data_IF_553214861573
#
_entry.id   IF_553214861573
#
_cell.length_a   1.000
_cell.length_b   1.000
_cell.length_c   1.000
_cell.angle_alpha   90.00
_cell.angle_beta   90.00
_cell.angle_gamma   90.00
#
_symmetry.space_group_name_H-M   'P 1'
#
loop_
_entity.id
_entity.type
_entity.pdbx_description
1 polymer ?
#
# COMPACT_ATOMS: atom_id res chain seq x y z
N UNK A 1 25.18 19.61 -50.31
CA UNK A 1 25.90 18.83 -51.66
C UNK A 1 25.02 17.72 -51.42
N UNK A 2 24.11 17.35 -52.04
CA UNK A 2 24.48 16.53 -53.51
C UNK A 2 23.99 15.56 -53.50
N UNK A 3 22.53 15.16 -54.33
CA UNK A 3 22.18 14.03 -54.77
C UNK A 3 21.99 12.60 -54.58
N UNK A 4 21.45 11.81 -54.32
CA UNK A 4 20.30 11.00 -54.99
C UNK A 4 20.83 9.57 -55.58
N UNK A 5 20.07 8.64 -55.18
CA UNK A 5 20.25 7.57 -55.68
C UNK A 5 19.41 5.98 -55.62
N UNK A 6 18.07 6.27 -56.12
CA UNK A 6 16.95 5.11 -56.81
C UNK A 6 18.00 4.41 -57.04
N UNK A 7 17.85 2.79 -56.81
CA UNK A 7 17.43 1.54 -57.59
C UNK A 7 16.77 0.47 -57.31
N UNK A 8 15.55 -0.09 -57.91
CA UNK A 8 14.48 -1.03 -57.66
C UNK A 8 15.03 -2.52 -58.35
N UNK A 9 14.78 -3.42 -57.96
CA UNK A 9 14.05 -4.40 -58.79
C UNK A 9 13.63 -6.02 -58.01
N UNK A 10 12.59 -6.50 -58.02
CA UNK A 10 12.00 -7.48 -57.90
C UNK A 10 11.61 -8.21 -59.41
N UNK A 11 11.30 -9.74 -59.53
CA UNK A 11 10.57 -10.42 -58.50
C UNK A 11 11.03 -12.15 -59.32
N UNK A 12 10.66 -13.26 -58.49
CA UNK A 12 9.96 -14.59 -58.87
C UNK A 12 10.13 -15.37 -57.67
N UNK A 13 9.48 -16.61 -57.57
CA UNK A 13 8.03 -16.65 -58.01
C UNK A 13 7.46 -17.84 -57.44
N UNK A 14 6.29 -18.34 -57.90
CA UNK A 14 5.25 -19.07 -57.27
C UNK A 14 5.44 -20.96 -57.13
N UNK A 15 5.20 -21.45 -56.12
CA UNK A 15 4.43 -22.60 -56.12
C UNK A 15 4.01 -22.92 -54.98
N UNK A 16 2.63 -23.76 -55.26
CA UNK A 16 1.18 -24.04 -54.74
C UNK A 16 1.51 -25.58 -54.74
N UNK A 17 1.29 -26.13 -53.53
CA UNK A 17 0.80 -27.68 -53.28
C UNK A 17 0.57 -27.86 -51.92
N UNK A 18 -0.90 -28.08 -51.70
CA UNK A 18 -1.36 -28.56 -50.62
C UNK A 18 -1.17 -30.10 -51.25
N UNK A 19 -1.46 -31.68 -50.09
CA UNK A 19 -2.16 -32.15 -50.05
C UNK A 19 -2.99 -32.89 -48.39
N UNK A 20 -3.89 -32.93 -48.88
CA UNK A 20 -4.91 -34.02 -47.67
C UNK A 20 -4.84 -34.34 -46.33
N UNK A 21 -6.15 -33.39 -46.26
CA UNK A 21 -6.68 -34.36 -45.11
C UNK A 21 -7.01 -35.63 -44.72
N UNK A 22 -6.72 -36.64 -43.70
CA UNK A 22 -7.40 -37.75 -43.70
C UNK A 22 -8.32 -37.83 -42.47
N UNK A 23 -9.76 -37.78 -43.06
CA UNK A 23 -10.70 -37.50 -42.29
C UNK A 23 -10.67 -39.25 -41.86
N UNK A 24 -10.71 -39.84 -40.59
CA UNK A 24 -11.50 -41.15 -40.15
C UNK A 24 -11.94 -40.94 -38.63
N UNK A 25 -13.64 -41.09 -38.86
CA UNK A 25 -14.73 -41.67 -37.93
C UNK A 25 -14.57 -41.31 -36.85
N UNK A 26 -15.73 -40.47 -36.33
CA UNK A 26 -16.39 -40.55 -35.10
C UNK A 26 -16.38 -41.63 -34.33
N UNK A 27 -16.67 -42.13 -33.29
CA UNK A 27 -17.29 -43.09 -32.13
C UNK A 27 -17.73 -42.42 -31.36
N UNK A 28 -19.09 -42.63 -31.24
CA UNK A 28 -20.17 -41.78 -30.08
C UNK A 28 -21.03 -42.96 -30.29
N UNK A 29 -21.99 -43.47 -28.65
CA UNK A 29 -21.58 -43.95 -28.21
C UNK A 29 -22.26 -45.46 -27.88
N UNK A 30 -22.28 -46.66 -27.54
CA UNK A 30 -23.09 -47.55 -27.32
C UNK A 30 -23.04 -47.81 -25.81
N UNK A 31 -24.93 -47.56 -25.03
CA UNK A 31 -25.32 -47.95 -24.18
C UNK A 31 -26.41 -48.96 -24.39
N UNK A 32 -25.90 -50.41 -23.28
CA UNK A 32 -26.84 -51.03 -22.80
C UNK A 32 -27.67 -50.99 -21.42
N UNK A 33 -28.95 -50.35 -21.91
CA UNK A 33 -29.64 -51.64 -20.79
C UNK A 33 -30.01 -51.29 -19.61
N UNK A 34 -30.79 -50.73 -18.69
CA UNK A 34 -31.86 -50.28 -17.65
C UNK A 34 -32.19 -52.06 -17.87
N UNK A 35 -32.01 -52.93 -16.60
CA UNK A 35 -32.78 -54.16 -15.84
C UNK A 35 -33.61 -53.54 -14.92
N UNK A 36 -34.83 -53.57 -14.49
CA UNK A 36 -35.78 -53.73 -13.31
C UNK A 36 -36.03 -54.68 -12.97
N UNK A 37 -35.91 -54.41 -11.68
CA UNK A 37 -36.63 -55.75 -10.82
C UNK A 37 -37.41 -54.99 -9.70
N UNK A 38 -38.53 -55.44 -9.96
CA UNK A 38 -39.58 -54.90 -8.74
C UNK A 38 -39.47 -55.58 -7.82
N UNK A 39 -39.80 -55.57 -6.52
CA UNK A 39 -40.85 -55.31 -5.49
C UNK A 39 -40.73 -55.33 -4.09
N UNK A 40 -41.48 -55.44 -3.28
CA UNK A 40 -42.43 -54.73 -3.33
C UNK A 40 -42.17 -53.56 -1.14
N UNK A 41 -43.38 -52.66 -1.92
CA UNK A 41 -43.84 -51.44 -0.60
C UNK A 41 -44.74 -52.62 0.10
N UNK A 42 -44.22 -52.05 1.73
CA UNK A 42 -45.27 -52.14 2.68
C UNK A 42 -45.23 -51.06 3.91
N UNK A 43 -45.69 -50.46 4.49
CA UNK A 43 -47.13 -49.49 4.91
C UNK A 43 -46.26 -48.29 5.60
N UNK A 44 -46.79 -47.21 5.39
CA UNK A 44 -47.07 -45.63 6.08
C UNK A 44 -47.83 -45.86 7.45
N UNK A 45 -47.63 -45.12 8.31
CA UNK A 45 -48.71 -44.42 9.09
C UNK A 45 -48.01 -43.43 9.63
N UNK A 46 -48.64 -41.75 9.98
CA UNK A 46 -48.30 -40.57 9.29
C UNK A 46 -48.60 -39.66 10.57
N UNK A 47 -47.40 -38.64 10.24
CA UNK A 47 -48.02 -37.27 10.33
C UNK A 47 -46.76 -36.61 11.50
N UNK A 48 -46.05 -35.69 10.86
CA UNK A 48 -46.32 -34.14 10.77
C UNK A 48 -45.14 -33.44 10.79
N UNK A 49 -45.53 -32.26 9.91
CA UNK A 49 -44.50 -31.36 9.29
C UNK A 49 -43.00 -30.11 9.56
N UNK A 50 -42.48 -29.82 9.00
CA UNK A 50 -41.60 -28.77 9.21
C UNK A 50 -40.46 -28.94 9.93
N UNK A 51 -39.38 -28.86 8.81
CA UNK A 51 -38.44 -27.74 8.59
C UNK A 51 -37.21 -28.42 7.92
N UNK A 52 -37.10 -28.01 6.27
CA UNK A 52 -35.84 -28.21 5.85
C UNK A 52 -35.06 -27.40 6.58
N UNK A 53 -33.77 -28.39 6.94
CA UNK A 53 -32.72 -27.00 7.46
C UNK A 53 -31.95 -26.98 6.68
N UNK A 54 -31.65 -25.72 6.10
CA UNK A 54 -30.25 -25.23 5.07
C UNK A 54 -29.39 -26.02 4.87
N UNK A 55 -28.97 -26.66 3.75
CA UNK A 55 -27.58 -27.01 3.51
C UNK A 55 -26.43 -26.45 3.97
N UNK A 56 -25.51 -26.49 5.47
CA UNK A 56 -24.69 -26.04 5.75
C UNK A 56 -23.64 -25.50 4.19
N UNK A 57 -24.05 -24.48 3.89
CA UNK A 57 -23.22 -23.39 3.29
C UNK A 57 -22.29 -23.30 4.47
N UNK A 58 -21.07 -23.91 3.73
CA UNK A 58 -19.71 -23.72 4.45
C UNK A 58 -18.99 -22.87 4.06
N UNK A 59 -19.37 -22.03 5.22
CA UNK A 59 -18.58 -20.24 5.10
C UNK A 59 -17.32 -20.55 4.57
N UNK A 60 -17.06 -20.23 3.52
CA UNK A 60 -15.29 -20.42 3.50
C UNK A 60 -14.57 -19.15 4.06
N UNK A 61 -13.95 -19.07 5.09
CA UNK A 61 -13.18 -18.49 5.42
C UNK A 61 -12.55 -17.71 4.76
N UNK A 62 -12.51 -16.59 4.55
CA UNK A 62 -11.46 -15.40 3.70
C UNK A 62 -10.59 -15.22 4.01
N UNK A 63 -9.51 -15.54 3.35
CA UNK A 63 -8.68 -15.55 4.32
C UNK A 63 -7.92 -14.33 4.29
N UNK A 64 -7.91 -13.42 4.79
CA UNK A 64 -7.26 -11.96 4.85
C UNK A 64 -6.31 -12.21 6.40
N UNK A 65 -5.02 -11.65 5.99
CA UNK A 65 -3.86 -11.35 6.60
C UNK A 65 -3.25 -9.83 6.86
N UNK A 66 -2.86 -9.68 7.80
CA UNK A 66 -1.92 -8.41 8.02
C UNK A 66 -0.34 -9.54 8.23
N UNK A 67 0.64 -8.85 7.23
CA UNK A 67 2.27 -9.38 7.52
C UNK A 67 3.01 -7.99 8.16
N UNK A 68 3.26 -8.20 9.59
CA UNK A 68 4.32 -7.65 10.02
C UNK A 68 5.82 -7.58 9.32
N UNK A 69 6.33 -6.42 9.24
CA UNK A 69 7.64 -6.84 8.36
C UNK A 69 8.13 -5.71 9.57
N UNK A 70 9.57 -6.19 9.80
CA UNK A 70 10.92 -5.42 10.55
C UNK A 70 11.56 -4.94 9.42
N UNK A 71 11.76 -3.59 10.13
CA UNK A 71 13.30 -3.16 9.05
C UNK A 71 14.47 -3.98 8.94
N UNK A 72 15.38 -3.99 7.93
CA UNK A 72 16.77 -4.24 8.12
C UNK A 72 17.43 -3.28 8.97
N UNK A 73 18.85 -3.65 9.60
CA UNK A 73 19.81 -2.75 10.06
C UNK A 73 19.60 -1.15 9.57
N UNK A 74 20.12 -1.58 8.08
CA UNK A 74 20.53 -0.68 7.43
C UNK A 74 19.16 0.68 7.00
N UNK A 75 18.44 0.23 7.13
CA UNK A 75 17.08 0.91 7.02
C UNK A 75 16.53 1.65 8.76
N UNK A 76 16.77 1.10 9.77
CA UNK A 76 16.63 1.35 11.18
C UNK A 76 17.84 2.22 11.37
N UNK A 77 19.17 2.45 11.08
CA UNK A 77 20.06 3.14 10.83
C UNK A 77 19.69 4.62 10.43
N UNK A 78 19.00 4.34 9.14
CA UNK A 78 18.51 5.95 8.24
C UNK A 78 17.33 6.14 9.22
N UNK A 79 16.92 5.47 9.92
CA UNK A 79 15.22 6.07 10.93
C UNK A 79 15.89 6.74 11.66
N UNK A 80 16.90 6.07 12.61
CA UNK A 80 17.64 6.56 13.84
C UNK A 80 19.15 8.12 13.07
N UNK A 81 19.21 7.76 12.10
CA UNK A 81 19.48 9.43 11.88
C UNK A 81 18.94 10.35 11.54
N UNK A 82 17.54 10.31 10.86
CA UNK A 82 16.66 11.10 10.78
C UNK A 82 15.80 11.79 12.12
N UNK A 83 15.97 10.53 12.80
CA UNK A 83 15.44 11.01 14.44
C UNK A 83 16.29 11.88 15.20
N UNK A 84 17.66 11.93 14.85
CA UNK A 84 18.48 12.28 15.66
C UNK A 84 18.85 13.75 14.99
N UNK A 85 18.33 13.69 14.18
CA UNK A 85 19.08 15.37 13.12
C UNK A 85 17.71 15.95 13.33
N UNK A 86 16.68 15.76 13.69
CA UNK A 86 15.53 16.18 14.41
C UNK A 86 15.21 16.67 15.25
N UNK A 87 15.97 16.57 16.65
CA UNK A 87 16.17 16.14 17.95
C UNK A 87 16.26 17.99 18.34
N UNK A 88 17.73 18.44 17.37
CA UNK A 88 17.74 20.16 17.99
C UNK A 88 16.55 21.05 17.63
N UNK A 89 15.63 20.29 16.14
CA UNK A 89 14.89 20.90 15.70
C UNK A 89 13.39 20.97 16.83
N UNK A 90 13.38 19.91 17.84
CA UNK A 90 12.27 19.47 18.56
C UNK A 90 12.25 20.20 20.38
N UNK A 91 13.31 20.61 20.10
CA UNK A 91 14.34 21.29 21.32
C UNK A 91 14.14 22.15 21.06
N UNK A 92 13.96 23.35 20.31
CA UNK A 92 14.21 24.38 19.91
C UNK A 92 12.54 24.91 19.77
N UNK A 93 11.43 24.27 19.23
CA UNK A 93 10.01 23.69 19.19
C UNK A 93 9.50 23.89 20.71
N UNK A 94 9.96 23.17 21.47
CA UNK A 94 9.58 23.07 22.98
C UNK A 94 10.32 24.40 23.74
N UNK A 95 11.55 24.71 23.39
CA UNK A 95 11.39 26.32 24.06
C UNK A 95 10.37 27.10 23.75
N UNK A 96 10.34 27.07 22.51
CA UNK A 96 9.09 27.97 22.13
C UNK A 96 7.75 27.95 22.29
N UNK A 97 7.65 26.95 23.09
CA UNK A 97 6.41 26.26 23.36
C UNK A 97 5.07 25.94 22.05
N UNK A 98 5.99 25.43 21.14
CA UNK A 98 5.70 25.05 19.74
C UNK A 98 4.63 23.66 19.65
N UNK A 99 5.38 22.87 20.81
CA UNK A 99 5.03 21.31 20.90
C UNK A 99 5.13 21.44 22.54
N UNK A 100 4.74 20.04 23.12
CA UNK A 100 5.04 20.35 24.32
C UNK A 100 6.00 18.99 24.49
N UNK A 101 6.81 18.94 25.66
CA UNK A 101 8.18 18.23 26.13
C UNK A 101 7.74 16.94 26.09
N UNK A 102 6.82 16.35 26.25
CA UNK A 102 6.32 14.81 26.05
C UNK A 102 6.14 14.21 24.85
N UNK A 103 6.48 15.21 23.24
CA UNK A 103 6.48 14.60 22.44
C UNK A 103 7.71 14.20 21.80
N UNK A 104 7.83 13.19 21.03
CA UNK A 104 8.90 12.35 21.08
C UNK A 104 8.89 12.10 19.46
N UNK A 105 9.81 12.02 18.64
CA UNK A 105 10.13 12.14 17.07
C UNK A 105 9.14 10.32 16.87
N UNK A 106 8.92 9.78 17.33
CA UNK A 106 7.77 8.56 17.61
C UNK A 106 6.73 9.14 17.70
N UNK A 107 6.37 9.91 18.20
CA UNK A 107 5.06 10.47 18.73
C UNK A 107 4.18 11.66 18.02
N UNK A 108 4.86 11.57 16.25
CA UNK A 108 5.03 12.37 15.17
C UNK A 108 4.45 11.99 14.50
N UNK A 109 3.29 12.13 13.59
CA UNK A 109 2.93 11.83 12.23
C UNK A 109 3.39 13.30 11.77
N UNK A 110 3.09 12.71 10.01
CA UNK A 110 3.17 13.48 8.97
C UNK A 110 1.98 14.07 8.92
N UNK A 111 0.75 13.95 9.48
CA UNK A 111 -0.55 14.51 9.71
C UNK A 111 -0.03 15.79 10.68
N UNK A 112 0.19 15.37 12.21
CA UNK A 112 0.29 16.27 13.26
C UNK A 112 1.54 17.44 13.19
N UNK A 113 2.26 16.62 12.57
CA UNK A 113 3.28 17.76 12.20
C UNK A 113 2.86 18.79 11.18
N UNK A 114 2.27 18.47 9.84
CA UNK A 114 1.22 19.20 9.04
C UNK A 114 0.47 20.27 9.73
N UNK A 115 -0.52 19.82 10.79
CA UNK A 115 -1.64 20.38 11.46
C UNK A 115 -0.28 21.68 12.10
N UNK A 116 0.13 21.48 12.56
CA UNK A 116 1.50 22.39 13.47
C UNK A 116 2.06 23.31 12.25
N UNK A 117 3.03 23.11 10.90
CA UNK A 117 3.22 23.84 10.21
C UNK A 117 1.69 24.69 9.96
N UNK A 118 0.47 24.27 9.40
CA UNK A 118 -0.77 25.38 8.86
C UNK A 118 -0.41 26.33 9.94
N UNK A 119 -0.75 25.71 11.27
CA UNK A 119 -0.82 26.76 12.27
C UNK A 119 0.01 27.78 12.47
N UNK A 120 0.98 27.37 12.53
CA UNK A 120 2.15 28.76 12.02
C UNK A 120 2.17 29.44 11.66
N UNK A 121 2.00 28.63 9.94
CA UNK A 121 1.60 29.51 8.77
C UNK A 121 0.35 30.75 8.70
N UNK A 122 -0.76 30.08 9.31
CA UNK A 122 -1.98 30.72 9.47
C UNK A 122 -1.16 32.04 10.54
N UNK A 123 -0.49 32.02 12.12
CA UNK A 123 -0.42 32.88 12.88
C UNK A 123 0.97 34.32 12.01
N UNK A 124 1.50 33.78 11.15
CA UNK A 124 2.76 34.41 10.49
C UNK A 124 1.96 34.84 9.76
N UNK A 125 0.72 34.43 8.78
CA UNK A 125 -0.54 35.58 7.36
C UNK A 125 -1.02 36.41 8.78
N UNK A 126 -1.33 36.26 9.69
CA UNK A 126 -2.21 37.16 10.35
C UNK A 126 -2.16 38.42 10.81
N UNK A 127 -0.31 37.94 11.50
CA UNK A 127 0.39 38.98 11.93
C UNK A 127 0.88 40.08 10.73
N UNK A 128 0.41 41.55 10.96
CA UNK A 128 0.84 42.36 10.45
C UNK A 128 1.77 42.86 10.50
N UNK A 129 3.12 42.72 11.44
CA UNK A 129 4.36 42.91 11.58
C UNK A 129 5.02 41.50 12.50
N UNK A 130 5.45 40.48 11.58
CA UNK A 130 5.73 39.11 12.26
C UNK A 130 7.32 39.15 12.94
N UNK A 131 7.22 39.18 14.24
CA UNK A 131 8.95 39.11 14.68
C UNK A 131 9.31 37.91 14.24
N UNK A 132 10.84 38.10 14.63
CA UNK A 132 11.99 37.08 14.10
C UNK A 132 11.25 35.59 14.91
N UNK A 133 10.98 35.94 16.18
CA UNK A 133 10.15 34.32 16.92
C UNK A 133 9.60 33.66 16.17
N UNK A 134 8.40 34.55 15.43
CA UNK A 134 7.41 33.65 14.31
C UNK A 134 7.52 33.25 13.68
N UNK A 135 8.78 33.84 12.82
CA UNK A 135 9.26 33.60 11.64
C UNK A 135 10.18 32.31 11.69
N UNK A 136 11.11 32.43 12.48
CA UNK A 136 11.83 31.00 13.30
C UNK A 136 10.62 30.02 13.91
N UNK A 137 9.52 29.78 14.08
CA UNK A 137 8.72 28.72 14.74
C UNK A 137 7.89 28.33 13.54
N UNK A 138 7.82 29.32 12.38
CA UNK A 138 7.12 28.32 11.30
C UNK A 138 8.61 28.03 10.18
N UNK A 139 9.46 28.02 10.61
CA UNK A 139 10.77 27.51 10.04
C UNK A 139 11.14 26.25 10.24
N UNK A 140 11.01 26.30 11.81
CA UNK A 140 11.31 24.78 13.02
C UNK A 140 10.10 24.10 12.71
N UNK A 141 8.75 24.30 12.44
CA UNK A 141 7.57 23.89 12.24
C UNK A 141 7.70 22.96 10.80
N UNK A 142 8.37 23.86 9.53
CA UNK A 142 8.88 23.24 8.16
C UNK A 142 9.98 22.44 8.74
N UNK A 143 10.77 22.56 8.74
CA UNK A 143 11.86 21.89 8.70
C UNK A 143 11.51 20.22 9.38
N UNK A 144 10.87 20.18 10.84
CA UNK A 144 10.48 19.02 11.58
C UNK A 144 9.07 18.19 10.80
N UNK A 145 8.42 19.09 9.85
CA UNK A 145 7.28 18.55 9.47
C UNK A 145 8.22 17.72 8.04
N UNK A 146 9.39 18.13 7.44
CA UNK A 146 9.89 18.05 6.25
C UNK A 146 10.53 16.19 7.31
N UNK A 147 11.27 16.31 7.69
CA UNK A 147 12.15 15.31 8.41
C UNK A 147 11.03 13.76 8.91
N UNK A 148 9.78 14.44 9.66
CA UNK A 148 8.81 13.41 9.83
C UNK A 148 8.56 12.67 8.69
N UNK A 149 7.65 13.90 7.59
CA UNK A 149 7.16 13.06 6.76
C UNK A 149 8.47 12.10 5.83
N UNK A 150 9.92 12.52 5.63
CA UNK A 150 11.40 11.87 4.42
C UNK A 150 10.78 10.59 5.74
N UNK A 151 10.83 10.31 6.68
CA UNK A 151 11.28 9.07 7.39
C UNK A 151 9.88 8.39 7.26
N UNK A 152 8.89 9.08 7.69
CA UNK A 152 7.14 7.93 7.16
C UNK A 152 7.78 7.24 5.67
N UNK A 153 8.18 8.38 4.49
CA UNK A 153 8.10 7.76 3.40
C UNK A 153 9.41 6.24 3.19
N UNK A 154 10.44 6.67 4.16
CA UNK A 154 11.70 6.17 4.34
C UNK A 154 10.58 4.32 4.08
N UNK A 155 10.03 4.19 5.62
CA UNK A 155 9.27 3.54 5.86
C UNK A 155 8.60 2.54 5.71
N UNK A 156 7.70 3.69 4.69
CA UNK A 156 6.22 2.75 3.52
C UNK A 156 6.63 2.82 2.29
N UNK A 157 7.85 3.46 2.03
CA UNK A 157 7.97 3.88 0.32
C UNK A 157 9.43 3.68 -0.19
N UNK A 158 10.07 3.70 0.68
CA UNK A 158 11.99 2.99 0.74
C UNK A 158 12.76 4.56 0.35
N UNK A 159 13.69 4.89 0.69
CA UNK A 159 14.78 5.57 0.42
C UNK A 159 14.57 6.63 -0.06
N UNK A 160 14.48 6.41 -1.48
CA UNK A 160 14.51 7.48 -3.02
C UNK A 160 13.13 8.45 -2.62
N UNK A 161 12.15 8.18 -2.42
CA UNK A 161 11.09 8.89 -2.27
C UNK A 161 11.53 9.83 -1.07
N UNK A 162 12.22 9.39 -0.26
CA UNK A 162 12.00 10.32 1.15
C UNK A 162 13.40 11.41 0.74
N UNK A 163 14.33 10.79 -0.39
CA UNK A 163 15.22 12.18 -0.80
C UNK A 163 14.54 12.89 -1.47
N UNK A 164 13.95 12.40 -2.39
CA UNK A 164 12.95 13.32 -3.58
C UNK A 164 12.06 14.44 -2.58
N UNK A 165 11.42 13.72 -1.31
CA UNK A 165 10.76 14.71 -0.64
C UNK A 165 11.77 15.76 -0.02
N UNK A 166 12.34 15.56 0.82
CA UNK A 166 13.60 16.24 0.97
C UNK A 166 14.02 17.57 0.15
N UNK A 167 14.36 17.28 -1.05
CA UNK A 167 15.05 17.71 -2.06
C UNK A 167 13.92 19.22 -2.31
N UNK A 168 12.76 18.38 -2.73
CA UNK A 168 11.69 19.21 -3.60
C UNK A 168 11.22 20.35 -2.43
N UNK A 169 10.99 19.82 -0.70
CA UNK A 169 10.67 20.72 -0.02
C UNK A 169 12.52 21.88 0.08
N UNK A 170 12.85 21.19 0.28
CA UNK A 170 14.10 22.32 0.54
C UNK A 170 14.21 23.23 -1.16
N UNK A 171 14.20 23.07 -2.25
CA UNK A 171 14.03 23.60 -3.64
C UNK A 171 12.59 25.07 -2.76
N UNK A 172 11.77 24.31 -3.02
CA UNK A 172 10.67 24.85 -2.46
C UNK A 172 10.78 26.05 -1.46
N UNK A 173 11.24 25.82 -0.91
CA UNK A 173 11.44 26.80 0.52
C UNK A 173 12.38 27.48 0.64
N UNK A 174 13.69 27.63 0.11
CA UNK A 174 15.15 27.62 0.20
C UNK A 174 15.15 29.22 0.66
N UNK A 175 14.13 30.13 0.58
CA UNK A 175 14.19 31.28 1.43
C UNK A 175 13.90 31.08 3.07
N UNK A 176 13.07 30.17 3.17
CA UNK A 176 12.70 29.61 4.57
C UNK A 176 13.60 29.13 5.00
N UNK A 177 14.41 27.99 4.59
CA UNK A 177 14.94 27.03 5.02
C UNK A 177 16.59 27.27 5.32
N UNK A 178 16.96 27.73 3.89
CA UNK A 178 18.17 28.24 3.93
C UNK A 178 18.55 26.68 3.74
N UNK A 179 20.15 26.46 3.58
CA UNK A 179 20.88 24.74 3.59
C UNK A 179 20.47 24.36 4.83
N UNK A 180 19.55 24.35 5.35
CA UNK A 180 18.88 23.44 6.68
C UNK A 180 18.36 21.75 6.56
N UNK A 181 18.23 21.88 5.62
CA UNK A 181 18.12 20.29 4.76
C UNK A 181 19.49 19.84 4.69
N UNK A 182 20.50 20.76 3.78
CA UNK A 182 21.28 20.05 2.81
C UNK A 182 22.12 18.94 3.03
N UNK A 183 22.46 18.88 4.34
CA UNK A 183 23.71 17.98 4.93
C UNK A 183 22.56 16.39 5.20
N UNK A 184 21.46 16.86 5.85
CA UNK A 184 20.70 15.42 5.83
C UNK A 184 20.58 14.91 4.09
N UNK A 185 20.30 16.09 3.43
CA UNK A 185 20.03 15.46 1.99
C UNK A 185 21.10 14.39 1.14
N UNK A 186 22.08 15.24 1.08
CA UNK A 186 23.80 14.95 0.84
C UNK A 186 23.94 13.29 1.33
N UNK A 187 23.57 12.94 2.68
CA UNK A 187 23.90 11.99 4.13
C UNK A 187 23.01 11.10 3.03
N UNK A 188 22.01 11.40 2.77
CA UNK A 188 20.76 9.94 2.19
C UNK A 188 21.47 9.81 0.89
N UNK A 189 21.78 10.43 -0.21
CA UNK A 189 22.17 10.53 -1.38
C UNK A 189 23.25 9.67 -1.45
N UNK A 190 24.48 10.07 -0.63
CA UNK A 190 25.02 9.07 -0.36
C UNK A 190 25.06 7.91 0.07
N UNK A 191 23.97 7.53 0.99
CA UNK A 191 23.72 5.93 1.59
C UNK A 191 22.79 5.27 0.59
N UNK A 192 22.42 6.13 -0.53
CA UNK A 192 21.20 5.54 -1.90
C UNK A 192 22.46 4.79 -2.61
N UNK A 193 23.65 5.61 -3.17
CA UNK A 193 24.62 5.05 -3.44
C UNK A 193 25.41 3.61 -2.90
N UNK A 194 25.43 3.94 -1.78
CA UNK A 194 26.12 2.70 -0.89
C UNK A 194 24.94 1.51 -1.05
N UNK A 195 23.48 1.74 -0.64
CA UNK A 195 23.06 0.57 -1.07
C UNK A 195 22.32 -0.18 -2.26
N UNK A 196 22.85 0.90 -3.53
CA UNK A 196 22.71 0.15 -4.84
C UNK A 196 23.75 -0.37 -5.10
N UNK A 197 25.00 -0.07 -4.02
CA UNK A 197 26.34 -0.77 -4.60
C UNK A 197 25.94 -2.40 -4.14
N UNK A 198 25.33 -2.28 -2.42
CA UNK A 198 25.51 -3.11 -1.85
C UNK A 198 24.03 -4.08 -2.45
N UNK A 199 23.18 -3.70 -3.25
CA UNK A 199 22.28 -4.24 -3.37
C UNK A 199 20.96 -4.49 -2.16
N UNK A 200 21.17 -3.35 -1.22
CA UNK A 200 20.11 -3.10 -0.52
C UNK A 200 18.48 -2.53 -0.69
N UNK A 201 17.59 -3.83 -0.39
CA UNK A 201 16.28 -3.69 -0.91
C UNK A 201 15.44 -3.13 0.66
N UNK A 202 14.20 -2.73 -0.10
CA UNK A 202 13.27 -1.85 1.49
C UNK A 202 13.06 -3.62 1.97
N UNK A 203 12.79 -3.91 3.40
CA UNK A 203 12.43 -5.26 3.96
C UNK A 203 10.81 -5.63 3.34
N UNK A 204 10.12 -4.99 3.13
CA UNK A 204 8.76 -5.14 2.75
C UNK A 204 8.35 -5.55 0.90
N UNK A 205 9.57 -5.07 0.11
CA UNK A 205 9.74 -5.80 -1.12
C UNK A 205 9.78 -7.22 -1.20
N UNK A 206 10.79 -7.52 -0.16
CA UNK A 206 11.27 -8.93 -0.06
C UNK A 206 10.21 -9.57 0.71
N UNK A 207 9.54 -8.85 1.46
CA UNK A 207 8.47 -9.79 2.37
C UNK A 207 7.45 -10.17 1.14
N UNK A 208 6.51 -8.90 0.70
CA UNK A 208 6.38 -9.19 -0.72
C UNK A 208 6.34 -10.25 -1.39
N UNK A 209 7.39 -10.23 -1.99
CA UNK A 209 7.59 -11.37 -3.25
C UNK A 209 7.71 -12.78 -2.27
N UNK A 210 8.24 -13.20 -1.32
CA UNK A 210 8.17 -14.33 -0.48
C UNK A 210 6.80 -14.84 -0.23
N UNK A 211 5.64 -13.97 0.20
CA UNK A 211 4.16 -14.41 0.38
C UNK A 211 3.76 -14.19 -1.03
N UNK A 212 4.18 -13.84 -2.01
CA UNK A 212 3.44 -14.04 -3.39
C UNK A 212 3.65 -15.27 -3.72
N UNK A 213 5.21 -16.07 -3.98
CA UNK A 213 5.86 -16.52 -4.10
C UNK A 213 5.23 -18.20 -3.43
N UNK A 214 5.12 -18.02 -1.99
CA UNK A 214 4.35 -19.09 -0.85
C UNK A 214 2.55 -19.00 -1.46
N UNK A 215 2.39 -18.44 -1.48
CA UNK A 215 0.99 -18.04 -2.14
C UNK A 215 0.61 -19.08 -3.24
N UNK A 216 1.66 -19.20 -4.47
CA UNK A 216 1.29 -19.38 -5.43
C UNK A 216 2.16 -21.14 -5.60
N UNK A 217 2.90 -21.56 -5.26
CA UNK A 217 3.23 -22.58 -4.63
C UNK A 217 1.38 -23.57 -4.50
N UNK A 218 1.13 -23.02 -3.25
CA UNK A 218 0.46 -23.48 -2.89
C UNK A 218 -1.13 -23.08 -3.32
N UNK A 219 -0.90 -22.68 -4.39
CA UNK A 219 -2.45 -22.29 -5.44
C UNK A 219 -2.06 -23.45 -6.61
N UNK A 220 -0.68 -23.48 -6.71
CA UNK A 220 -1.01 -25.01 -7.70
C UNK A 220 -1.29 -26.14 -7.63
N UNK A 221 -0.84 -26.73 -6.37
CA UNK A 221 -1.34 -28.04 -5.59
C UNK A 221 -2.77 -27.88 -5.55
N UNK A 222 -3.40 -27.01 -6.08
CA UNK A 222 -4.85 -27.41 -6.07
C UNK A 222 -6.15 -27.33 -7.13
N UNK A 223 -4.77 -27.38 -8.14
CA UNK A 223 -5.85 -27.87 -9.74
C UNK A 223 -6.92 -26.85 -10.02
N UNK A 224 -6.50 -25.28 -10.33
CA UNK A 224 -7.67 -24.51 -10.95
C UNK A 224 -7.27 -24.24 -12.39
N UNK A 225 -8.07 -24.35 -13.44
CA UNK A 225 -8.17 -24.33 -14.99
C UNK A 225 -7.58 -22.77 -15.10
N UNK A 226 -7.63 -21.98 -14.46
CA UNK A 226 -7.38 -20.66 -14.88
C UNK A 226 -6.22 -20.24 -13.81
N UNK A 227 -4.92 -19.57 -14.76
CA UNK A 227 -4.06 -19.09 -14.09
C UNK A 227 -4.25 -17.93 -13.20
N UNK A 228 -4.17 -17.69 -11.75
CA UNK A 228 -4.64 -17.12 -10.96
C UNK A 228 -3.86 -15.49 -11.56
N UNK A 229 -4.13 -14.34 -10.90
CA UNK A 229 -3.97 -13.42 -11.20
C UNK A 229 -3.85 -12.53 -9.96
N UNK A 230 -2.98 -11.53 -9.77
CA UNK A 230 -2.47 -10.91 -8.31
C UNK A 230 -2.35 -9.49 -9.02
N UNK A 231 -3.40 -8.96 -8.15
CA UNK A 231 -3.19 -7.10 -7.91
C UNK A 231 -2.34 -6.79 -6.86
N UNK A 232 -1.87 -5.81 -6.87
CA UNK A 232 -0.59 -5.02 -5.71
C UNK A 232 -1.01 -3.45 -5.73
N UNK A 233 -1.51 -3.32 -4.59
CA UNK A 233 -2.01 -2.02 -4.31
C UNK A 233 -1.51 -0.96 -3.97
N UNK A 234 -0.45 -0.16 -4.42
CA UNK A 234 0.44 1.02 -3.68
C UNK A 234 -0.32 2.20 -3.26
N UNK A 235 -0.31 3.03 -2.24
CA UNK A 235 -0.65 4.09 -1.69
C UNK A 235 -0.52 5.49 -2.96
N UNK A 236 1.08 5.37 -2.84
CA UNK A 236 1.79 6.03 -4.09
C UNK A 236 2.62 5.38 -4.98
N UNK A 237 2.47 5.65 -6.18
CA UNK A 237 3.44 5.04 -6.84
C UNK A 237 4.77 5.77 -7.76
N UNK A 238 5.31 6.16 -6.67
CA UNK A 238 6.45 6.77 -7.73
C UNK A 238 7.90 6.07 -8.09
N UNK A 239 8.26 6.37 -9.16
CA UNK A 239 8.49 5.40 -10.13
C UNK A 239 10.02 4.79 -9.93
N UNK A 240 10.43 4.82 -9.31
CA UNK A 240 12.05 3.88 -8.04
C UNK A 240 10.91 2.67 -7.72
N UNK A 241 9.45 3.05 -6.74
CA UNK A 241 9.41 2.09 -6.02
C UNK A 241 8.19 0.82 -6.67
N UNK A 242 7.79 1.60 -8.33
CA UNK A 242 6.85 0.84 -9.17
C UNK A 242 7.91 -0.46 -9.65
N UNK A 243 9.48 0.30 -10.29
CA UNK A 243 10.09 -0.91 -10.88
C UNK A 243 10.74 -1.37 -9.53
N UNK A 244 11.26 -1.12 -8.45
CA UNK A 244 11.32 -2.12 -7.55
C UNK A 244 10.52 -2.98 -7.30
N UNK A 245 9.01 -2.97 -7.43
CA UNK A 245 7.83 -3.92 -7.27
C UNK A 245 7.93 -4.98 -8.52
N UNK A 246 8.59 -4.03 -9.21
CA UNK A 246 8.03 -5.24 -10.77
C UNK A 246 8.86 -5.85 -10.99
N UNK A 247 10.57 -5.29 -10.49
CA UNK A 247 11.66 -6.61 -10.49
C UNK A 247 11.41 -7.17 -9.84
N UNK A 248 11.22 -6.99 -8.30
CA UNK A 248 11.05 -8.33 -7.92
C UNK A 248 10.12 -9.46 -8.15
N UNK A 249 8.65 -8.89 -8.70
CA UNK A 249 7.93 -9.76 -8.80
C UNK A 249 8.53 -10.77 -10.30
N UNK A 250 9.23 -10.36 -11.04
CA UNK A 250 9.52 -10.96 -12.39
C UNK A 250 10.81 -11.92 -11.77
N UNK A 251 11.32 -11.56 -10.54
CA UNK A 251 12.05 -12.76 -9.97
C UNK A 251 11.32 -14.06 -9.40
N UNK A 252 9.83 -14.14 -8.97
CA UNK A 252 8.87 -15.40 -8.58
C UNK A 252 8.87 -16.23 -9.70
N UNK A 253 9.03 -17.02 -9.31
CA UNK A 253 8.78 -18.39 -10.69
C UNK A 253 7.63 -18.37 -11.01
N UNK A 254 7.00 -18.40 -11.85
CA UNK A 254 5.76 -18.51 -13.04
C UNK A 254 4.88 -16.84 -13.03
N UNK A 255 5.77 -16.28 -12.50
CA UNK A 255 5.04 -14.74 -12.59
C UNK A 255 5.82 -14.37 -13.88
N UNK A 256 5.50 -14.44 -15.37
CA UNK A 256 5.81 -14.16 -16.67
C UNK A 256 5.86 -12.52 -17.32
N UNK A 257 4.82 -12.21 -16.39
CA UNK A 257 4.70 -10.73 -17.22
C UNK A 257 3.89 -9.99 -15.42
N UNK A 258 4.21 -8.43 -15.93
CA UNK A 258 3.69 -7.61 -14.86
C UNK A 258 3.27 -6.19 -15.81
N UNK A 259 2.44 -6.21 -15.23
CA UNK A 259 1.61 -4.52 -16.11
C UNK A 259 1.48 -3.22 -14.91
N UNK A 260 2.28 -2.21 -15.29
CA UNK A 260 1.60 -1.64 -14.43
C UNK A 260 1.26 0.02 -14.60
N UNK A 261 -0.24 0.38 -13.56
CA UNK A 261 -0.81 1.38 -13.85
C UNK A 261 -0.37 2.58 -13.36
N UNK A 262 -0.08 3.55 -13.81
CA UNK A 262 0.28 5.03 -13.37
C UNK A 262 -0.68 6.04 -12.49
N UNK A 263 -0.96 6.46 -11.89
CA UNK A 263 -1.40 7.69 -11.49
C UNK A 263 -0.91 9.21 -11.74
N UNK A 264 0.44 9.26 -12.70
CA UNK A 264 0.85 10.24 -13.72
C UNK A 264 0.34 9.93 -14.86
N UNK A 265 0.22 8.81 -15.03
CA UNK A 265 -0.14 8.91 -16.93
C UNK A 265 -1.70 8.54 -17.20
N UNK A 266 -2.87 8.32 -16.05
CA UNK A 266 -4.33 8.30 -16.14
C UNK A 266 -4.73 8.94 -15.28
N UNK A 267 -5.50 9.96 -15.96
CA UNK A 267 -6.24 10.83 -15.44
C UNK A 267 -7.71 10.31 -14.82
N UNK A 268 -7.82 10.34 -13.85
CA UNK A 268 -9.05 9.93 -12.88
C UNK A 268 -8.72 8.62 -12.80
N UNK A 269 -10.30 7.87 -12.79
CA UNK A 269 -10.01 6.38 -12.49
C UNK A 269 -9.76 5.58 -13.86
N UNK A 270 -9.09 4.56 -13.43
CA UNK A 270 -9.01 3.31 -14.57
C UNK A 270 -10.10 2.97 -15.28
N UNK A 271 -10.53 2.26 -16.03
CA UNK A 271 -11.82 1.67 -16.75
C UNK A 271 -11.11 0.46 -16.78
N UNK A 272 -12.35 -0.17 -16.18
CA UNK A 272 -12.87 -1.89 -16.36
C UNK A 272 -12.01 -2.27 -17.65
N UNK A 273 -12.30 -1.80 -18.69
CA UNK A 273 -11.66 -2.44 -19.59
C UNK A 273 -10.04 -2.49 -20.37
N UNK A 274 -9.88 -1.82 -19.61
CA UNK A 274 -7.93 -1.32 -19.51
C UNK A 274 -7.24 -1.86 -18.74
N UNK A 275 -8.14 -2.27 -17.50
CA UNK A 275 -7.54 -3.06 -16.87
C UNK A 275 -7.58 -4.82 -17.53
N UNK A 276 -8.70 -5.34 -18.39
CA UNK A 276 -8.93 -6.81 -18.13
C UNK A 276 -7.64 -6.56 -19.85
N UNK A 277 -7.73 -5.89 -20.19
CA UNK A 277 -6.44 -5.72 -21.40
C UNK A 277 -4.92 -5.84 -21.59
N UNK A 278 -4.83 -5.26 -19.91
CA UNK A 278 -3.90 -5.46 -19.35
C UNK A 278 -3.11 -6.93 -18.94
N UNK A 279 -4.37 -7.22 -18.32
CA UNK A 279 -4.13 -8.43 -17.54
C UNK A 279 -4.20 -9.73 -18.18
N UNK A 280 -4.85 -9.63 -19.74
CA UNK A 280 -4.52 -10.49 -21.27
C UNK A 280 -3.28 -10.94 -21.02
N UNK A 281 -2.39 -10.30 -20.85
CA UNK A 281 -0.84 -10.29 -21.34
C UNK A 281 -0.38 -10.53 -20.35
N UNK A 282 -0.90 -10.08 -18.70
CA UNK A 282 0.06 -10.29 -17.26
C UNK A 282 -0.28 -10.85 -16.63
N UNK A 283 0.51 -11.31 -15.05
CA UNK A 283 -0.27 -12.43 -14.61
C UNK A 283 -0.28 -11.57 -12.78
N UNK A 284 0.47 -10.11 -13.03
CA UNK A 284 0.26 -9.50 -11.96
C UNK A 284 0.00 -8.15 -12.51
N UNK A 285 -0.96 -7.19 -12.08
CA UNK A 285 -1.10 -5.90 -12.02
C UNK A 285 -0.76 -4.60 -10.79
N UNK A 286 0.13 -3.78 -10.96
CA UNK A 286 0.42 -2.95 -9.84
C UNK A 286 -0.42 -1.48 -10.31
N UNK A 287 -0.95 -1.24 -9.29
CA UNK A 287 -1.99 0.09 -9.47
C UNK A 287 -1.44 0.58 -8.29
N UNK A 288 -1.47 2.04 -8.59
CA UNK A 288 -1.71 3.12 -7.44
C UNK A 288 -3.59 3.05 -6.75
N UNK A 289 -3.58 3.39 -5.35
CA UNK A 289 -5.06 3.11 -4.92
C UNK A 289 -5.96 4.53 -5.44
N UNK A 290 -5.23 5.73 -5.72
CA UNK A 290 -5.97 6.83 -5.96
C UNK A 290 -6.83 6.53 -7.68
N UNK A 291 -6.40 5.75 -8.66
CA UNK A 291 -7.13 5.43 -9.65
C UNK A 291 -7.56 4.22 -9.59
N UNK A 292 -7.91 3.54 -8.67
CA UNK A 292 -9.02 2.56 -8.74
C UNK A 292 -10.59 3.13 -8.27
N UNK A 293 -11.15 2.37 -9.51
CA UNK A 293 -12.76 3.29 -9.48
C UNK A 293 -13.56 2.13 -8.64
N UNK A 294 -15.02 2.53 -8.85
CA UNK A 294 -16.05 1.69 -8.67
C UNK A 294 -16.38 0.60 -9.57
N UNK A 295 -15.61 0.65 -10.88
CA UNK A 295 -16.32 0.00 -12.29
C UNK A 295 -14.77 -0.76 -11.72
N UNK A 296 -13.87 -0.87 -11.11
CA UNK A 296 -12.70 -1.98 -11.17
C UNK A 296 -12.89 -3.67 -11.10
N UNK A 297 -12.07 -4.44 -12.13
CA UNK A 297 -12.97 -5.64 -11.99
C UNK A 297 -12.26 -6.57 -11.45
N UNK A 298 -12.80 -6.46 -9.84
CA UNK A 298 -12.17 -7.09 -8.34
C UNK A 298 -12.47 -8.81 -8.60
N UNK A 299 -13.38 -8.97 -9.97
CA UNK A 299 -13.44 -10.84 -10.03
C UNK A 299 -12.13 -11.03 -10.80
N UNK A 300 -11.46 -10.97 -11.83
CA UNK A 300 -10.59 -11.00 -11.90
C UNK A 300 -9.23 -11.70 -11.39
N UNK A 301 -9.15 -11.12 -9.87
CA UNK A 301 -7.77 -11.39 -9.10
C UNK A 301 -8.19 -12.72 -8.34
N UNK A 302 -7.41 -13.12 -8.03
CA UNK A 302 -6.87 -14.42 -7.14
C UNK A 302 -6.50 -14.07 -5.71
N UNK A 303 -5.46 -13.04 -5.84
CA UNK A 303 -5.05 -12.33 -4.56
C UNK A 303 -4.56 -10.82 -4.69
N UNK A 304 -5.11 -9.88 -3.78
CA UNK A 304 -4.75 -8.19 -3.49
C UNK A 304 -3.92 -8.45 -2.37
N UNK A 305 -3.07 -7.66 -3.02
CA UNK A 305 -1.48 -7.35 -2.00
C UNK A 305 -2.05 -5.69 -1.98
N UNK A 306 -2.20 -5.53 -0.64
CA UNK A 306 -2.20 -4.17 -0.11
C UNK A 306 -0.38 -3.81 0.08
N UNK A 307 0.17 -2.94 -0.23
CA UNK A 307 1.65 -2.48 -0.11
C UNK A 307 1.73 -1.86 1.13
N UNK A 308 1.11 -0.73 1.34
CA UNK A 308 0.94 0.15 2.73
C UNK A 308 -0.23 -0.27 3.46
N UNK A 309 -0.48 -1.33 4.35
CA UNK A 309 -1.54 -1.51 5.39
C UNK A 309 -1.89 0.05 5.77
N UNK A 310 -3.15 0.19 5.61
CA UNK A 310 -3.88 0.95 6.15
C UNK A 310 -5.48 0.80 7.46
N UNK A 311 -5.06 1.16 8.91
CA UNK A 311 -6.45 0.50 9.46
C UNK A 311 -8.23 1.22 9.11
N UNK A 312 -8.02 2.04 8.06
CA UNK A 312 -9.34 2.56 6.98
C UNK A 312 -9.39 2.38 6.12
N UNK A 313 -7.82 1.15 5.79
CA UNK A 313 -8.55 1.00 4.56
C UNK A 313 -9.53 -0.37 3.82
N UNK A 314 -10.42 0.44 2.85
CA UNK A 314 -11.23 -0.23 2.16
C UNK A 314 -11.32 -1.38 1.41
N UNK A 315 -10.25 -1.71 1.58
CA UNK A 315 -9.68 -3.26 0.18
C UNK A 315 -10.07 -4.33 1.00
N UNK A 316 -9.65 -4.10 2.66
CA UNK A 316 -10.34 -5.65 3.33
C UNK A 316 -11.17 -5.82 3.07
N UNK A 317 -12.09 -5.15 3.75
CA UNK A 317 -13.55 -5.12 3.00
C UNK A 317 -14.30 -5.57 1.82
N UNK A 318 -13.80 -4.90 0.94
CA UNK A 318 -13.70 -5.40 -0.36
C UNK A 318 -13.65 -6.90 -0.44
N UNK A 319 -12.07 -7.35 -0.64
CA UNK A 319 -11.75 -8.89 -0.69
C UNK A 319 -12.88 -9.62 0.01
N UNK A 320 -13.26 -9.43 1.62
CA UNK A 320 -14.19 -10.26 1.86
C UNK A 320 -15.68 -10.33 1.12
N UNK A 321 -16.26 -9.28 0.92
CA UNK A 321 -17.30 -9.30 0.20
C UNK A 321 -17.62 -10.34 -1.52
N UNK A 322 -15.85 -10.04 -2.43
CA UNK A 322 -15.95 -10.34 -3.07
C UNK A 322 -15.74 -12.10 -3.03
N UNK A 323 -14.77 -12.49 -2.03
CA UNK A 323 -14.00 -13.54 -1.54
C UNK A 323 -12.80 -13.76 -1.95
N UNK A 324 -12.46 -12.81 -2.29
CA UNK A 324 -10.64 -12.64 -2.74
C UNK A 324 -9.81 -12.73 -1.42
N UNK A 325 -8.92 -13.53 -1.78
CA UNK A 325 -7.34 -13.42 -0.39
C UNK A 325 -6.71 -11.79 -0.79
N UNK A 326 -6.86 -11.60 0.54
CA UNK A 326 -6.31 -10.14 1.06
C UNK A 326 -5.24 -10.71 2.00
N UNK A 327 -3.50 -9.73 1.56
CA UNK A 327 -2.56 -9.62 2.04
C UNK A 327 -1.92 -8.08 2.10
N UNK A 328 -2.11 -7.58 3.60
CA UNK A 328 -1.64 -6.25 3.79
C UNK A 328 -0.43 -6.61 4.37
N UNK A 329 0.52 -5.48 4.29
CA UNK A 329 2.18 -5.46 4.55
C UNK A 329 1.84 -4.14 5.88
N UNK A 330 2.16 -4.47 6.77
CA UNK A 330 2.40 -3.51 7.85
C UNK A 330 4.10 -2.93 8.37
N UNK A 331 4.52 -2.57 8.29
CA UNK A 331 5.82 -2.05 8.48
C UNK A 331 6.14 -1.71 9.95
N UNK A 332 6.82 -2.47 10.71
CA UNK A 332 6.86 -1.89 12.55
C UNK A 332 7.77 -1.16 12.52
N UNK A 333 8.04 0.08 12.42
CA UNK A 333 8.89 1.06 12.96
C UNK A 333 10.41 0.82 13.89
N UNK A 334 11.01 1.78 14.14
CA UNK A 334 12.14 1.37 15.47
C UNK A 334 11.23 1.91 16.30
N UNK A 335 10.55 3.16 15.87
CA UNK A 335 9.32 3.61 16.90
C UNK A 335 8.23 2.75 17.76
N UNK A 336 7.66 2.23 16.96
CA UNK A 336 6.58 1.10 17.45
C UNK A 336 7.49 -0.11 18.47
N UNK A 337 8.03 0.00 18.08
CA UNK A 337 8.88 -1.38 18.39
C UNK A 337 9.38 -1.46 20.36
N UNK A 338 10.08 -0.05 20.34
CA UNK A 338 9.95 0.86 22.07
C UNK A 338 8.73 0.98 22.52
N UNK A 339 7.76 1.45 21.96
CA UNK A 339 6.38 1.38 23.03
C UNK A 339 5.93 -0.05 23.59
N UNK A 340 6.18 -1.12 22.87
CA UNK A 340 5.87 -1.95 23.03
C UNK A 340 6.84 -2.48 24.47
N UNK A 341 8.31 -2.19 24.27
CA UNK A 341 9.24 -2.52 25.33
C UNK A 341 9.02 -1.60 26.70
N UNK A 342 8.74 -0.53 26.34
CA UNK A 342 8.16 0.97 27.35
C UNK A 342 7.03 -0.19 28.04
N UNK A 343 5.92 -0.20 27.53
CA UNK A 343 4.77 -0.83 28.19
C UNK A 343 4.77 -2.38 28.46
N UNK A 344 6.21 -3.04 27.94
CA UNK A 344 6.27 -4.29 29.00
C UNK A 344 6.87 -4.29 30.46
N UNK A 345 7.79 -2.93 30.22
CA UNK A 345 8.98 -2.33 31.35
C UNK A 345 7.78 -1.99 32.50
N UNK A 346 6.49 -1.09 32.10
CA UNK A 346 5.68 -0.43 32.79
C UNK A 346 5.39 -1.24 33.61
N UNK A 347 4.43 -2.28 32.75
CA UNK A 347 3.88 -3.44 33.33
C UNK A 347 4.49 -4.35 34.71
N UNK A 348 5.79 -4.14 34.60
CA UNK A 348 6.69 -5.10 35.43
C UNK A 348 6.82 -4.46 37.06
N UNK A 349 6.26 -2.93 36.77
CA UNK A 349 6.77 -2.23 37.89
C UNK A 349 4.96 -1.43 38.21
N UNK A 350 4.49 -1.39 37.67
CA UNK A 350 2.48 -1.01 37.80
C UNK A 350 1.59 -2.25 37.98
N UNK A 351 1.95 -2.74 39.22
CA UNK A 351 0.87 -3.56 40.03
C UNK A 351 0.54 -2.90 41.79
N UNK A 352 -0.14 -1.88 41.28
CA UNK A 352 -0.70 -1.34 41.77
C UNK A 352 -1.52 0.23 41.45
N UNK A 353 -2.68 0.15 42.48
CA UNK A 353 -3.48 1.38 42.00
C UNK A 353 -4.40 1.23 40.17
N UNK A 354 -5.81 1.02 40.36
CA UNK A 354 -6.55 1.02 39.23
C UNK A 354 -7.10 2.45 39.30
N UNK A 355 -6.53 3.05 37.75
CA UNK A 355 -7.39 4.49 37.53
C UNK A 355 -7.11 4.57 36.47
N UNK A 356 -8.86 4.58 35.81
CA UNK A 356 -9.15 4.87 34.81
C UNK A 356 -8.67 6.42 34.30
N UNK A 357 -8.15 6.22 32.61
CA UNK A 357 -7.74 7.48 32.02
C UNK A 357 -9.35 8.45 31.78
N UNK A 358 -8.73 9.58 33.09
CA UNK A 358 -9.66 10.52 32.93
C UNK A 358 -9.31 11.20 31.88
N UNK A 359 -10.04 11.24 30.61
CA UNK A 359 -10.20 12.68 29.61
C UNK A 359 -10.70 13.08 29.97
N UNK A 360 -9.67 14.44 29.80
CA UNK A 360 -9.90 16.16 29.57
C UNK A 360 -10.22 16.65 28.40
N UNK A 361 -11.40 16.72 28.33
CA UNK A 361 -11.98 17.41 27.06
C UNK A 361 -11.35 19.00 27.26
N UNK A 362 -10.46 19.46 26.14
CA UNK A 362 -10.22 20.68 26.48
C UNK A 362 -11.34 21.70 25.03
N UNK A 363 -12.38 22.27 26.04
CA UNK A 363 -13.66 22.74 25.43
C UNK A 363 -13.24 24.10 25.64
N UNK A 364 -13.44 25.22 24.12
CA UNK A 364 -13.46 26.66 24.31
C UNK A 364 -15.23 26.84 24.54
N UNK A 365 -15.18 27.75 25.43
CA UNK A 365 -16.95 27.73 26.51
C UNK A 365 -17.61 28.72 24.96
N UNK A 366 -16.44 29.23 23.84
CA UNK A 366 -16.81 29.87 22.28
C UNK A 366 -17.49 28.85 21.53
N UNK A 367 -16.66 27.59 21.49
CA UNK A 367 -16.88 26.43 20.18
C UNK A 367 -18.27 25.64 21.34
N UNK A 368 -18.72 25.63 22.26
CA UNK A 368 -19.76 24.98 22.83
C UNK A 368 -20.66 25.57 22.85
N UNK A 369 -20.99 27.24 22.96
CA UNK A 369 -21.93 27.89 23.05
C UNK A 369 -22.46 27.95 21.05
N UNK A 370 -21.63 27.60 20.39
CA UNK A 370 -22.41 28.00 18.91
C UNK A 370 -22.95 26.54 18.85
N UNK A 371 -24.09 26.00 18.42
CA UNK A 371 -25.10 25.31 18.02
C UNK A 371 -24.50 25.53 16.96
N UNK A 372 -24.40 26.04 15.76
CA UNK A 372 -24.30 25.79 14.44
C UNK A 372 -23.17 24.78 14.08
N UNK A 373 -21.71 25.04 14.74
CA UNK A 373 -20.50 24.75 14.77
C UNK A 373 -20.41 23.48 15.05
N UNK A 374 -21.42 23.11 16.51
CA UNK A 374 -21.29 21.80 16.76
C UNK A 374 -22.03 20.88 16.03
N UNK A 375 -23.04 21.61 15.02
CA UNK A 375 -24.21 21.10 13.99
C UNK A 375 -23.64 20.58 13.23
N UNK A 376 -22.14 21.32 12.40
CA UNK A 376 -20.90 21.19 11.88
C UNK A 376 -20.03 20.11 11.79
N UNK A 377 -19.79 19.60 13.05
CA UNK A 377 -18.67 18.48 13.50
C UNK A 377 -19.66 17.62 13.51
N UNK A 378 -21.26 17.54 13.49
CA UNK A 378 -22.02 16.07 14.06
C UNK A 378 -22.61 15.57 12.18
N UNK A 379 -22.29 16.45 11.32
CA UNK A 379 -22.37 16.27 9.94
C UNK A 379 -21.62 15.89 9.27
N UNK A 380 -21.74 14.38 9.73
CA UNK A 380 -21.07 13.49 8.39
C UNK A 380 -21.62 12.83 7.22
#
# INVERSE_FOLDING_TARGET
>A
MIRTGKTQESPAGVRTTMPKAQARAMKVPQTPLIRADLEPREPRTPGTPGSAIPSKQSKKKVKSRVVEVKLSAEYEELCEFLENSAQPVMTSMCEFGVIPASHTFESLTPDITLFLLKQQQKTLKDTSEPGANLQQCYRLSLCLHTLVTAADLLLHSGLVTGIVHLGAVQDKYKETLGDSLEFIHHHLCQTHCLFQQKKVLHPKLLEMAKQIADWRVRKKCKSSDQDPKILIILKADPPQLVTDVVDMLQTIEGINSVSTMSSADIKGQVTSEEVVKRLDKSDCLVVCSSIIGSDFPWAQFSLVVEYQYEETSPWLELCKRQHIRHLALKTLGPWEARSDALSATVSSKNQQSGAHPQYTFIGSRRLTANSELLHLLEAR
#
